data_IF_158418302303
#
_entry.id   IF_158418302303
#
_cell.length_a   1.000
_cell.length_b   1.000
_cell.length_c   1.000
_cell.angle_alpha   90.00
_cell.angle_beta   90.00
_cell.angle_gamma   90.00
#
_symmetry.space_group_name_H-M   'P 1'
#
loop_
_entity.id
_entity.type
_entity.pdbx_description
1 polymer ?
#
# COMPACT_ATOMS: atom_id res chain seq x y z
N UNK A 1 13.01 2.46 0.48
CA UNK A 1 12.19 1.17 0.58
C UNK A 1 13.01 -0.37 1.59
N UNK A 2 13.67 -0.31 0.40
CA UNK A 2 14.83 -1.32 0.16
C UNK A 2 16.01 -1.34 1.29
N UNK A 3 16.06 -0.48 2.01
CA UNK A 3 16.91 -0.37 2.88
C UNK A 3 16.08 -0.32 4.38
N UNK A 4 14.95 -0.63 4.41
CA UNK A 4 14.03 -0.54 5.43
C UNK A 4 13.98 -1.92 5.50
N UNK A 5 13.36 -2.20 4.33
CA UNK A 5 13.41 -3.89 4.03
C UNK A 5 14.81 -4.71 4.58
N UNK A 6 15.74 -4.72 4.95
CA UNK A 6 16.53 -5.43 5.10
C UNK A 6 16.60 -5.52 6.92
N UNK A 7 16.28 -4.52 7.65
CA UNK A 7 16.08 -4.45 8.90
C UNK A 7 14.96 -5.18 9.37
N UNK A 8 13.76 -5.97 8.52
CA UNK A 8 13.11 -6.34 9.43
C UNK A 8 13.52 -7.55 8.96
N UNK A 9 12.87 -9.01 9.62
CA UNK A 9 12.82 -10.50 9.61
C UNK A 9 11.37 -10.61 8.87
N UNK A 10 11.53 -11.20 8.09
CA UNK A 10 9.88 -11.47 7.33
C UNK A 10 9.87 -12.97 7.77
N UNK A 11 10.87 -13.53 8.70
CA UNK A 11 10.38 -14.99 9.15
C UNK A 11 10.02 -14.67 10.83
N UNK A 12 9.64 -13.65 11.44
CA UNK A 12 9.17 -13.07 12.48
C UNK A 12 8.36 -12.43 12.62
N UNK A 13 6.97 -12.87 13.32
CA UNK A 13 5.47 -12.61 12.55
C UNK A 13 4.91 -10.79 12.96
N UNK A 14 5.61 -9.89 13.94
CA UNK A 14 5.53 -8.66 14.24
C UNK A 14 6.18 -8.15 12.74
N UNK A 15 7.50 -8.22 12.09
CA UNK A 15 7.87 -7.96 11.16
C UNK A 15 7.26 -8.21 9.91
N UNK A 16 6.67 -9.45 9.64
CA UNK A 16 6.09 -10.03 8.50
C UNK A 16 4.87 -8.73 7.92
N UNK A 17 3.83 -8.76 9.24
CA UNK A 17 2.97 -8.07 9.25
C UNK A 17 3.03 -6.75 9.33
N UNK A 18 4.07 -5.92 9.50
CA UNK A 18 4.45 -4.41 9.60
C UNK A 18 5.06 -4.30 8.42
N UNK A 19 5.82 -5.15 7.94
CA UNK A 19 6.28 -4.80 6.04
C UNK A 19 4.74 -5.25 4.99
N UNK A 20 4.11 -6.12 5.35
CA UNK A 20 2.88 -5.73 4.33
C UNK A 20 2.01 -4.73 4.88
N UNK A 21 1.71 -4.17 5.87
CA UNK A 21 0.70 -2.85 6.06
C UNK A 21 2.07 -1.92 5.72
N UNK A 22 3.18 -1.65 5.17
CA UNK A 22 4.22 -0.66 5.08
C UNK A 22 3.49 -0.78 3.09
N UNK A 23 4.23 -1.96 2.63
CA UNK A 23 4.13 -2.50 1.00
C UNK A 23 2.66 -1.43 0.53
N UNK A 24 1.73 -2.79 1.29
CA UNK A 24 0.59 -2.10 0.71
C UNK A 24 -0.26 -0.74 1.21
N UNK A 25 0.02 -0.04 2.13
CA UNK A 25 -0.28 1.41 2.34
C UNK A 25 -0.11 1.67 1.36
N UNK A 26 1.29 1.61 0.61
CA UNK A 26 2.05 2.42 -0.29
C UNK A 26 1.73 2.22 -1.86
N UNK A 27 1.38 0.73 -2.42
CA UNK A 27 1.00 0.64 -3.27
C UNK A 27 -0.69 0.39 -3.55
N UNK A 28 -1.13 0.90 -2.58
CA UNK A 28 -2.53 0.85 -2.80
C UNK A 28 -3.21 2.48 -2.28
N UNK A 29 -2.35 2.65 -1.96
CA UNK A 29 -2.37 4.59 -2.14
C UNK A 29 -3.41 4.14 -0.54
N UNK A 30 -3.30 3.42 0.34
CA UNK A 30 -3.90 3.54 1.67
C UNK A 30 -3.75 4.48 2.98
N UNK A 31 -4.80 5.11 3.47
CA UNK A 31 -4.23 5.79 5.12
C UNK A 31 -3.62 4.93 5.90
N UNK A 32 -2.95 4.64 6.39
CA UNK A 32 -2.84 4.01 7.43
C UNK A 32 -3.13 3.01 8.10
N UNK A 33 -4.38 4.02 9.28
CA UNK A 33 -5.09 4.24 9.89
C UNK A 33 -6.30 3.00 9.14
N UNK A 34 -6.55 2.63 8.02
CA UNK A 34 -7.56 2.03 7.80
C UNK A 34 -6.96 0.53 7.90
N UNK A 35 -5.72 0.32 7.41
CA UNK A 35 -4.68 -1.19 7.99
C UNK A 35 -4.82 -1.64 9.43
N UNK A 36 -4.24 -0.42 10.21
CA UNK A 36 -4.13 -0.92 11.58
C UNK A 36 -4.90 0.06 12.56
N UNK A 37 -4.98 -0.89 13.95
CA UNK A 37 -5.78 -0.39 14.83
C UNK A 37 -5.32 0.86 15.56
N UNK A 38 -6.51 1.85 16.41
CA UNK A 38 -6.08 2.80 17.41
C UNK A 38 -4.93 1.86 18.71
N UNK A 39 -6.44 1.15 19.24
CA UNK A 39 -5.60 0.25 19.96
C UNK A 39 -5.89 -1.45 19.76
N UNK A 40 -5.15 -1.90 20.71
CA UNK A 40 -5.59 -3.62 21.19
C UNK A 40 -6.94 -3.88 20.67
N UNK A 41 -7.77 -3.65 21.84
CA UNK A 41 -9.24 -4.09 21.83
C UNK A 41 -10.73 -3.37 21.18
N UNK A 42 -9.93 -2.69 20.12
CA UNK A 42 -10.75 -1.45 18.95
C UNK A 42 -11.39 -2.16 17.91
N UNK A 43 -10.68 -3.48 17.44
CA UNK A 43 -11.31 -4.55 16.77
C UNK A 43 -13.09 -4.72 16.51
N UNK A 44 -13.30 -3.82 15.01
CA UNK A 44 -14.64 -4.09 14.77
C UNK A 44 -14.87 -4.55 13.42
N UNK A 45 -15.18 -5.82 12.93
CA UNK A 45 -15.31 -6.35 11.52
C UNK A 45 -16.09 -5.40 10.99
N UNK A 46 -17.33 -4.64 11.26
CA UNK A 46 -17.90 -4.05 10.41
C UNK A 46 -17.42 -2.53 9.89
N UNK A 47 -16.44 -2.21 10.59
CA UNK A 47 -15.34 -0.76 10.60
C UNK A 47 -14.10 -1.22 10.18
N UNK A 48 -13.38 -2.20 10.24
CA UNK A 48 -11.96 -2.52 10.06
C UNK A 48 -11.89 -3.46 9.37
N UNK A 49 -10.40 -3.64 8.56
CA UNK A 49 -10.33 -4.89 7.88
C UNK A 49 -9.98 -6.13 8.25
N UNK A 50 -11.17 -7.60 7.91
CA UNK A 50 -10.20 -8.30 8.53
C UNK A 50 -10.04 -9.24 7.21
N UNK A 51 -9.62 -10.68 7.79
CA UNK A 51 -9.14 -11.42 6.91
C UNK A 51 -10.03 -12.14 5.59
N UNK A 52 -11.37 -11.97 5.43
CA UNK A 52 -12.23 -12.56 5.07
C UNK A 52 -12.20 -11.03 3.93
N UNK A 53 -12.11 -10.27 4.18
CA UNK A 53 -12.10 -8.37 3.00
C UNK A 53 -10.98 -9.01 2.26
N UNK A 54 -9.94 -9.66 2.37
CA UNK A 54 -9.43 -9.76 1.31
C UNK A 54 -9.44 -10.70 0.18
N UNK A 55 -9.65 -10.46 -1.50
CA UNK A 55 -10.02 -11.14 -2.69
C UNK A 55 -9.00 -11.10 -3.70
N UNK A 56 -8.71 -11.70 -4.69
CA UNK A 56 -8.01 -11.75 -5.88
C UNK A 56 -8.99 -11.64 -6.86
N UNK A 57 -8.75 -10.64 -7.88
CA UNK A 57 -9.44 -10.67 -9.15
C UNK A 57 -8.72 -10.49 -10.16
N UNK A 58 -9.44 -10.02 -11.51
CA UNK A 58 -8.83 -10.22 -12.79
C UNK A 58 -9.26 -9.43 -13.64
N UNK A 59 -8.37 -8.49 -14.36
CA UNK A 59 -9.09 -8.00 -15.39
C UNK A 59 -9.43 -8.80 -16.61
N UNK A 60 -9.90 -8.03 -17.63
CA UNK A 60 -10.29 -9.05 -19.16
C UNK A 60 -9.26 -9.68 -19.82
N UNK A 61 -7.70 -9.04 -19.38
CA UNK A 61 -6.83 -9.67 -20.32
C UNK A 61 -6.17 -10.60 -19.14
N UNK A 62 -6.59 -10.96 -18.05
CA UNK A 62 -6.32 -11.67 -17.16
C UNK A 62 -5.28 -11.18 -15.85
N UNK A 63 -4.66 -10.15 -16.05
CA UNK A 63 -4.56 -9.42 -14.99
C UNK A 63 -4.34 -9.49 -13.14
N UNK A 64 -3.72 -10.12 -13.00
CA UNK A 64 -4.15 -10.31 -11.35
C UNK A 64 -3.91 -8.94 -10.41
N UNK A 65 -4.95 -8.46 -9.78
CA UNK A 65 -5.56 -7.31 -8.65
C UNK A 65 -5.41 -8.10 -7.86
N UNK A 66 -4.68 -7.50 -6.75
CA UNK A 66 -5.38 -7.62 -4.90
C UNK A 66 -6.23 -6.54 -4.60
N UNK A 67 -7.21 -6.91 -3.62
CA UNK A 67 -8.57 -6.00 -3.21
C UNK A 67 -8.49 -6.52 -1.80
N UNK A 68 -8.50 -5.51 -1.15
CA UNK A 68 -9.10 -5.48 0.37
C UNK A 68 -9.91 -4.48 0.40
N UNK A 69 -11.06 -5.12 0.85
CA UNK A 69 -12.68 -4.09 1.20
C UNK A 69 -12.73 -3.66 2.25
N UNK A 70 -12.27 -2.63 2.50
CA UNK A 70 -12.26 -1.52 3.65
C UNK A 70 -13.79 -0.97 4.40
N UNK A 71 -13.99 -1.85 5.04
CA UNK A 71 -15.61 -1.76 4.98
C UNK A 71 -15.99 0.02 5.54
N UNK A 72 -15.32 0.89 6.17
CA UNK A 72 -15.85 2.20 6.63
C UNK A 72 -14.29 3.18 6.31
N UNK A 73 -14.87 4.24 5.59
CA UNK A 73 -13.52 5.28 5.01
C UNK A 73 -14.26 6.59 5.74
N UNK A 74 -13.76 7.27 6.25
CA UNK A 74 -13.81 8.80 6.64
C UNK A 74 -14.63 9.48 5.87
N UNK A 75 -15.08 8.82 4.09
CA UNK A 75 -15.66 9.75 3.22
C UNK A 75 -16.62 8.53 2.67
N UNK A 76 -16.73 7.38 3.39
CA UNK A 76 -17.70 6.66 2.51
C UNK A 76 -17.95 5.23 4.02
N UNK A 77 -19.62 5.71 4.10
CA UNK A 77 -20.18 4.48 5.20
C UNK A 77 -20.61 3.23 4.90
N UNK A 78 -20.54 3.38 3.34
CA UNK A 78 -20.33 1.88 3.11
C UNK A 78 -19.06 1.15 2.48
N UNK A 79 -17.91 1.88 2.76
CA UNK A 79 -16.72 1.22 2.53
C UNK A 79 -16.21 1.67 1.05
N UNK A 80 -15.12 1.56 0.75
CA UNK A 80 -14.42 1.49 -0.54
C UNK A 80 -12.96 0.42 -0.65
N UNK A 81 -12.98 -0.04 -1.74
CA UNK A 81 -12.17 -1.01 -1.80
C UNK A 81 -10.38 -0.79 -2.27
N UNK A 82 -9.58 -1.13 -1.65
CA UNK A 82 -8.66 -0.80 -1.73
C UNK A 82 -7.71 -1.95 -2.86
N UNK A 83 -6.94 -1.51 -3.91
CA UNK A 83 -6.33 -2.60 -5.09
C UNK A 83 -4.82 -2.63 -5.41
N UNK A 84 -4.07 -3.20 -5.34
CA UNK A 84 -2.63 -3.33 -5.44
C UNK A 84 -2.62 -4.31 -6.39
N UNK A 85 -1.35 -4.25 -7.29
CA UNK A 85 -0.45 -5.60 -7.84
C UNK A 85 0.85 -5.98 -7.64
N UNK A 86 1.22 -7.17 -8.14
CA UNK A 86 2.40 -7.38 -8.05
C UNK A 86 3.12 -6.46 -8.41
N UNK A 87 4.65 -6.23 -8.04
CA UNK A 87 5.72 -5.18 -8.37
C UNK A 87 6.82 -6.06 -8.21
N UNK A 88 7.56 -5.10 -9.37
CA UNK A 88 9.29 -6.17 -9.79
C UNK A 88 9.63 -6.37 -8.85
N UNK A 89 9.81 -5.24 -7.61
CA UNK A 89 10.92 -4.78 -6.85
C UNK A 89 11.06 -5.81 -5.41
N UNK A 90 12.26 -5.52 -4.51
CA UNK A 90 11.68 -6.09 -3.14
C UNK A 90 10.65 -5.72 -2.08
N UNK A 91 10.06 -4.83 -2.41
CA UNK A 91 8.77 -4.17 -1.71
C UNK A 91 7.30 -4.77 -2.49
N UNK A 92 7.89 -5.66 -2.79
CA UNK A 92 6.30 -6.43 -3.51
C UNK A 92 4.98 -6.29 -2.37
N UNK A 93 3.97 -5.44 -2.86
CA UNK A 93 2.68 -6.03 -1.80
C UNK A 93 2.27 -7.44 -1.38
N UNK A 94 2.38 -7.78 -3.21
CA UNK A 94 1.65 -9.65 -2.77
C UNK A 94 2.31 -10.14 -2.22
N UNK A 95 4.04 -10.63 -2.54
CA UNK A 95 4.37 -11.15 -1.73
C UNK A 95 5.01 -10.72 -0.08
N UNK A 96 4.50 -9.32 0.09
CA UNK A 96 4.26 -9.11 1.57
C UNK A 96 3.58 -9.57 2.53
N UNK A 97 2.09 -9.38 1.39
CA UNK A 97 0.90 -10.06 2.44
C UNK A 97 0.92 -11.29 2.06
N UNK A 98 0.79 -11.96 1.19
CA UNK A 98 1.17 -13.61 1.42
C UNK A 98 2.09 -14.37 2.30
N UNK A 99 3.07 -13.26 2.32
CA UNK A 99 3.99 -13.76 3.44
C UNK A 99 3.41 -13.69 4.73
N UNK A 100 3.12 -12.15 4.87
CA UNK A 100 2.23 -12.39 6.48
C UNK A 100 0.87 -13.24 6.56
N UNK A 101 0.12 -13.64 5.28
CA UNK A 101 -0.92 -14.18 5.91
C UNK A 101 -0.78 -15.43 5.80
N UNK A 102 0.36 -16.42 5.13
CA UNK A 102 1.10 -17.56 5.41
C UNK A 102 1.89 -17.42 6.65
N UNK A 103 2.58 -16.54 7.59
CA UNK A 103 3.26 -17.19 8.77
C UNK A 103 2.23 -16.53 9.47
N UNK A 104 1.43 -15.39 9.29
CA UNK A 104 0.67 -15.63 10.77
C UNK A 104 -0.69 -16.17 10.95
N UNK A 105 -1.48 -16.23 9.64
CA UNK A 105 -2.72 -17.41 9.56
C UNK A 105 -3.91 -16.41 10.35
N UNK A 106 -4.19 -15.46 10.09
CA UNK A 106 -5.16 -14.90 10.82
C UNK A 106 -6.95 -15.20 10.79
N UNK A 107 -7.34 -15.45 11.17
CA UNK A 107 -8.69 -16.01 11.25
C UNK A 107 -9.85 -14.88 10.45
N UNK A 108 -10.06 -15.82 9.68
CA UNK A 108 -11.28 -14.53 8.42
C UNK A 108 -11.91 -13.91 9.24
N UNK A 109 -12.81 -13.74 10.01
CA UNK A 109 -12.98 -12.79 11.42
C UNK A 109 -11.90 -11.68 11.96
N UNK A 110 -10.95 -11.79 11.92
CA UNK A 110 -10.05 -11.37 12.73
C UNK A 110 -9.65 -10.36 11.83
N UNK A 111 -8.71 -9.16 12.36
CA UNK A 111 -7.68 -8.06 11.74
C UNK A 111 -7.30 -8.58 11.24
N UNK A 112 -7.03 -8.13 9.59
CA UNK A 112 -6.16 -8.96 8.27
C UNK A 112 -4.98 -8.97 8.75
N UNK A 113 -4.14 -7.58 9.57
CA UNK A 113 -2.79 -7.52 10.40
C UNK A 113 -2.81 -7.67 11.72
N UNK A 114 -3.36 -9.01 12.23
CA UNK A 114 -2.74 -9.44 12.96
C UNK A 114 -1.73 -10.87 12.97
N UNK A 115 -1.08 -10.49 14.16
CA UNK A 115 0.55 -11.36 14.17
C UNK A 115 0.57 -12.11 14.99
N UNK A 116 1.26 -13.12 15.21
CA UNK A 116 1.62 -14.47 16.00
C UNK A 116 2.45 -13.53 17.67
N UNK A 117 1.66 -14.14 18.85
CA UNK A 117 2.51 -13.42 19.82
C UNK A 117 2.94 -14.74 20.60
N UNK A 118 3.99 -14.93 21.03
CA UNK A 118 3.64 -16.31 22.08
C UNK A 118 3.95 -15.33 23.36
N UNK A 119 3.22 -15.25 24.70
CA UNK A 119 3.35 -14.78 25.98
C UNK A 119 4.13 -15.11 26.69
N UNK A 120 4.56 -14.72 27.65
CA UNK A 120 5.99 -15.24 28.24
C UNK A 120 5.28 -16.49 29.75
N UNK A 121 6.28 -17.86 28.81
CA UNK A 121 5.31 -19.10 30.15
C UNK A 121 3.54 -19.44 29.46
N UNK A 122 3.83 -19.56 28.54
CA UNK A 122 2.68 -19.73 27.28
C UNK A 122 3.54 -20.56 26.13
N UNK A 123 2.81 -21.58 25.65
CA UNK A 123 3.34 -22.72 24.58
C UNK A 123 2.07 -22.43 23.27
N UNK A 124 1.35 -21.86 24.00
CA UNK A 124 0.47 -21.28 23.08
C UNK A 124 0.27 -19.94 22.04
N UNK A 125 0.08 -20.09 20.89
CA UNK A 125 0.45 -18.68 20.20
C UNK A 125 -1.06 -17.56 20.11
N UNK A 126 -1.28 -16.43 20.36
CA UNK A 126 -2.14 -15.80 20.42
C UNK A 126 -1.69 -14.51 19.07
N UNK A 127 -3.31 -14.57 18.73
CA UNK A 127 -3.24 -13.16 17.73
C UNK A 127 -3.10 -12.10 18.13
N UNK A 128 -2.48 -11.42 17.88
CA UNK A 128 -2.39 -9.36 18.41
C UNK A 128 -2.81 -8.91 17.00
N UNK A 129 -3.67 -8.17 17.32
CA UNK A 129 -3.96 -6.83 16.20
C UNK A 129 -2.97 -6.11 15.86
N UNK A 130 -2.46 -5.65 14.94
CA UNK A 130 -1.04 -4.64 14.53
C UNK A 130 -1.76 -3.27 15.00
N UNK A 131 -1.25 -2.91 15.99
CA UNK A 131 -1.78 -1.30 16.20
C UNK A 131 -0.66 -0.31 15.50
N UNK A 132 -1.46 1.27 15.48
CA UNK A 132 -0.63 2.41 14.94
C UNK A 132 0.72 2.42 15.29
N UNK A 133 0.35 2.50 16.90
CA UNK A 133 1.88 2.39 17.79
C UNK A 133 2.88 1.38 17.47
N UNK A 134 2.34 0.27 17.38
CA UNK A 134 3.58 -1.00 17.56
C UNK A 134 4.06 -1.00 15.81
N UNK A 135 3.23 -0.53 14.55
CA UNK A 135 3.29 -0.02 13.09
C UNK A 135 4.72 0.71 13.51
N UNK A 136 4.61 2.33 14.19
CA UNK A 136 5.43 3.32 13.86
C UNK A 136 6.71 2.52 14.95
N UNK A 137 6.65 2.37 15.68
CA UNK A 137 7.75 2.01 16.68
C UNK A 137 8.84 1.33 15.75
N UNK A 138 8.33 0.16 15.39
CA UNK A 138 9.11 -0.80 14.99
C UNK A 138 9.77 -0.25 13.28
N UNK A 139 9.18 0.54 12.49
CA UNK A 139 8.99 1.33 11.75
C UNK A 139 10.16 2.57 11.80
N UNK A 140 10.20 2.93 12.73
CA UNK A 140 11.66 3.96 13.50
C UNK A 140 12.65 2.66 14.30
N UNK A 141 12.50 2.06 14.66
CA UNK A 141 13.73 1.23 14.51
C UNK A 141 14.20 0.63 13.40
N UNK A 142 13.31 0.30 12.72
CA UNK A 142 13.98 0.01 11.52
C UNK A 142 14.78 0.97 10.70
N UNK A 143 14.25 1.66 10.22
CA UNK A 143 15.03 3.53 10.06
C UNK A 143 16.38 4.20 10.78
N UNK A 144 15.99 3.81 11.71
CA UNK A 144 17.41 3.99 12.72
C UNK A 144 18.80 2.70 12.21
N UNK A 145 17.84 1.63 12.04
CA UNK A 145 19.39 0.90 11.80
C UNK A 145 19.40 1.29 10.62
N UNK A 146 19.15 1.37 9.72
CA UNK A 146 19.16 1.64 8.18
C UNK A 146 20.08 3.15 7.97
N UNK A 147 20.08 3.64 9.30
CA UNK A 147 20.89 5.16 9.30
C UNK A 147 19.90 6.11 8.85
N UNK A 148 18.66 5.69 7.98
CA UNK A 148 18.23 7.12 7.55
C UNK A 148 17.60 8.19 8.49
N UNK A 149 18.06 9.29 8.26
CA UNK A 149 18.11 10.51 9.01
C UNK A 149 16.79 11.09 9.08
N UNK A 150 16.09 10.94 7.87
CA UNK A 150 14.60 11.42 8.12
C UNK A 150 13.45 10.43 7.24
N UNK A 151 12.66 9.74 8.13
CA UNK A 151 11.55 9.25 7.51
C UNK A 151 10.45 10.49 7.14
N UNK A 152 10.86 11.48 5.99
CA UNK A 152 10.12 12.65 5.27
C UNK A 152 8.82 12.37 5.51
N UNK A 153 8.08 13.03 6.65
CA UNK A 153 7.24 12.66 6.60
C UNK A 153 6.12 13.07 6.10
N UNK A 154 5.95 12.94 5.21
CA UNK A 154 5.12 12.69 3.85
C UNK A 154 4.66 10.88 4.49
N UNK A 155 2.76 11.34 3.98
CA UNK A 155 2.42 9.79 4.64
C UNK A 155 2.58 9.00 3.92
N UNK A 156 2.56 7.57 3.98
CA UNK A 156 2.67 6.35 3.02
C UNK A 156 1.73 6.39 2.16
N UNK A 157 0.54 7.10 2.17
CA UNK A 157 -0.30 7.33 1.24
C UNK A 157 -0.27 8.28 -0.03
N UNK A 158 0.66 9.87 0.83
CA UNK A 158 1.34 10.74 -0.11
C UNK A 158 2.59 9.75 -1.02
N UNK A 159 3.46 9.39 -0.82
CA UNK A 159 4.42 8.60 -0.45
C UNK A 159 4.19 7.63 -2.09
N UNK A 160 2.77 7.11 -2.22
CA UNK A 160 2.22 6.18 -3.27
C UNK A 160 1.90 7.07 -4.48
N UNK A 161 1.19 8.14 -3.98
CA UNK A 161 0.70 8.71 -5.26
C UNK A 161 1.40 9.49 -5.89
N UNK A 162 2.84 9.99 -5.18
CA UNK A 162 3.59 10.79 -5.83
C UNK A 162 4.75 9.42 -6.76
N UNK A 163 5.10 8.38 -6.32
CA UNK A 163 5.67 7.12 -6.91
C UNK A 163 4.30 6.98 -7.80
N UNK A 164 3.39 6.96 -8.24
CA UNK A 164 2.85 6.33 -9.72
C UNK A 164 2.53 7.55 -10.35
N UNK A 165 2.85 9.24 -9.82
CA UNK A 165 2.59 10.35 -11.07
C UNK A 165 3.91 9.72 -11.73
N UNK A 166 5.31 9.32 -11.03
CA UNK A 166 6.37 9.48 -11.34
C UNK A 166 6.79 8.31 -12.42
N UNK A 167 6.11 7.13 -12.54
CA UNK A 167 5.51 6.06 -13.30
C UNK A 167 4.84 6.68 -14.49
N UNK A 168 4.32 8.23 -14.54
CA UNK A 168 4.01 8.61 -15.58
C UNK A 168 2.62 8.28 -15.44
N UNK A 169 1.63 7.57 -14.64
CA UNK A 169 0.26 7.66 -14.62
C UNK A 169 -0.96 8.53 -14.46
N UNK A 170 -2.02 8.63 -15.20
CA UNK A 170 -2.62 9.76 -15.48
C UNK A 170 -2.99 10.47 -13.54
N UNK A 171 -3.56 11.63 -13.52
CA UNK A 171 -3.27 12.35 -12.31
C UNK A 171 -5.07 11.49 -12.42
N UNK A 172 -5.79 11.97 -12.83
CA UNK A 172 -7.53 10.95 -12.36
C UNK A 172 -7.03 9.53 -12.18
N UNK A 173 -6.35 9.18 -12.62
CA UNK A 173 -6.19 7.48 -12.04
C UNK A 173 -5.62 7.37 -11.08
N UNK A 174 -4.70 7.84 -10.87
CA UNK A 174 -4.20 7.90 -9.22
C UNK A 174 -4.95 8.67 -8.48
N UNK A 175 -5.67 9.79 -8.29
CA UNK A 175 -6.74 10.34 -7.99
C UNK A 175 -7.97 9.27 -7.36
N UNK A 176 -7.65 8.06 -8.43
CA UNK A 176 -8.79 7.28 -7.76
C UNK A 176 -8.47 5.65 -7.31
N UNK A 177 -7.14 5.72 -7.53
CA UNK A 177 -6.24 4.94 -6.77
C UNK A 177 -6.60 5.22 -5.09
N UNK A 178 -6.14 6.40 -4.69
CA UNK A 178 -5.95 7.24 -3.60
C UNK A 178 -7.54 7.62 -2.85
N UNK A 179 -8.82 7.22 -3.62
CA UNK A 179 -10.02 7.74 -3.53
C UNK A 179 -10.21 9.10 -2.74
N UNK A 180 -9.48 9.92 -3.73
CA UNK A 180 -9.34 11.26 -3.28
C UNK A 180 -11.17 11.72 -4.01
N UNK A 181 -11.67 12.37 -3.09
CA UNK A 181 -13.28 13.29 -3.69
C UNK A 181 -12.52 14.76 -4.38
N UNK A 182 -11.61 15.08 -3.73
CA UNK A 182 -11.22 16.72 -4.24
C UNK A 182 -9.57 16.40 -4.96
N UNK A 183 -8.98 17.53 -5.44
CA UNK A 183 -7.70 17.62 -5.69
C UNK A 183 -6.93 17.73 -4.88
N UNK A 184 -7.14 18.16 -3.72
CA UNK A 184 -6.87 18.40 -2.58
C UNK A 184 -5.37 17.83 -2.51
N UNK A 185 -4.63 16.44 -3.05
CA UNK A 185 -3.33 15.27 -3.38
C UNK A 185 -2.32 16.46 -4.04
N UNK A 186 -2.68 17.11 -4.70
CA UNK A 186 -2.01 18.41 -5.49
C UNK A 186 -1.53 19.15 -4.40
N UNK A 187 -1.88 19.48 -3.81
CA UNK A 187 -0.87 20.12 -2.70
C UNK A 187 0.19 19.66 -2.24
N UNK A 188 0.40 18.12 -2.41
CA UNK A 188 1.13 17.58 -1.48
C UNK A 188 2.68 17.06 -2.43
N UNK A 189 2.58 17.32 -3.81
CA UNK A 189 2.90 17.06 -5.44
C UNK A 189 4.63 18.34 -4.96
N UNK A 190 5.66 17.80 -4.37
CA UNK A 190 6.82 18.43 -4.46
C UNK A 190 7.98 18.06 -5.87
N UNK A 191 7.72 17.35 -6.30
CA UNK A 191 9.02 16.80 -7.73
C UNK A 191 7.88 17.36 -8.90
N UNK A 192 7.28 18.32 -8.96
CA UNK A 192 6.64 19.03 -10.59
C UNK A 192 7.51 19.11 -11.37
N UNK A 193 8.84 19.10 -11.77
CA UNK A 193 9.74 19.21 -12.47
C UNK A 193 10.11 17.75 -13.07
N UNK A 194 9.83 16.45 -12.36
CA UNK A 194 10.19 15.22 -12.80
C UNK A 194 8.78 14.67 -12.99
N UNK A 195 7.58 14.97 -12.77
CA UNK A 195 6.28 15.07 -12.59
C UNK A 195 6.24 15.40 -13.81
N UNK A 196 6.71 16.35 -14.71
CA UNK A 196 6.55 16.77 -15.82
C UNK A 196 7.48 16.78 -16.88
N UNK A 197 8.53 16.03 -16.55
CA UNK A 197 9.44 15.66 -17.61
C UNK A 197 9.49 15.33 -19.18
N UNK A 198 8.07 13.82 -19.27
CA UNK A 198 8.13 13.04 -19.94
C UNK A 198 7.44 14.01 -20.95
N UNK A 199 6.24 14.66 -20.46
CA UNK A 199 5.57 16.11 -21.46
C UNK A 199 6.38 17.33 -21.84
N UNK A 200 7.47 17.65 -21.60
CA UNK A 200 8.21 18.58 -22.21
C UNK A 200 9.49 18.05 -22.42
N UNK A 201 9.38 16.81 -23.58
CA UNK A 201 10.59 16.34 -24.21
C UNK A 201 10.08 16.80 -25.87
N UNK A 202 11.09 16.81 -26.41
CA UNK A 202 11.02 16.87 -27.98
C UNK A 202 9.94 15.87 -28.66
N UNK A 203 10.08 14.67 -28.59
CA UNK A 203 9.00 13.33 -28.04
C UNK A 203 8.24 12.88 -27.25
N UNK A 204 7.53 13.94 -26.99
CA UNK A 204 7.25 13.11 -25.43
C UNK A 204 6.72 11.32 -25.58
N UNK A 205 7.10 10.39 -24.55
CA UNK A 205 6.51 9.36 -24.50
C UNK A 205 5.26 9.53 -24.76
N UNK A 206 4.38 9.91 -24.66
CA UNK A 206 3.02 9.76 -25.47
C UNK A 206 2.54 9.98 -26.46
N UNK A 207 3.51 10.16 -27.58
CA UNK A 207 3.26 10.78 -28.45
C UNK A 207 3.32 8.98 -29.70
N UNK A 208 4.06 7.90 -29.37
CA UNK A 208 3.72 6.69 -30.16
C UNK A 208 2.50 6.57 -29.95
N UNK A 209 1.38 6.58 -29.68
CA UNK A 209 -0.30 6.46 -29.62
C UNK A 209 -0.93 7.68 -30.53
N UNK A 210 -0.85 8.52 -30.52
CA UNK A 210 -0.84 9.91 -31.73
C UNK A 210 -0.76 9.81 -32.80
N UNK A 211 0.96 9.11 -33.23
CA UNK A 211 1.36 8.89 -34.97
C UNK A 211 -0.04 8.37 -35.61
N UNK A 212 -0.80 7.80 -35.18
CA UNK A 212 -1.85 6.86 -35.69
C UNK A 212 -2.98 7.75 -36.19
N UNK A 213 -3.71 8.82 -36.13
CA UNK A 213 -4.45 9.66 -36.20
C UNK A 213 -4.10 10.89 -37.68
N UNK A 214 -3.14 11.59 -37.18
CA UNK A 214 -2.68 12.99 -37.86
C UNK A 214 -1.92 12.44 -39.68
N UNK A 215 -1.61 11.11 -40.06
CA UNK A 215 -0.90 10.73 -41.00
C UNK A 215 -1.67 10.46 -41.90
N UNK A 216 -2.50 10.50 -43.17
CA UNK A 216 -3.02 9.69 -44.19
C UNK A 216 -1.77 8.80 -44.56
N UNK A 217 -2.41 7.58 -45.06
CA UNK A 217 -1.67 6.44 -45.89
C UNK A 217 -0.88 7.29 -47.09
N UNK A 218 0.31 7.73 -47.10
CA UNK A 218 1.36 8.03 -48.37
C UNK A 218 1.54 7.12 -49.40
N UNK A 219 0.33 7.35 -50.48
CA UNK A 219 -0.22 6.77 -51.90
C UNK A 219 1.32 6.21 -52.81
#
# INVERSE_FOLDING_TARGET
MTSLRSQLDLNAPLDAAVWAVLTVTFFAVARLGELVLPRLNSFDPSRHVARKHVRMDKDREGHEVWVIFVPRTKSSESGEDLCFAKQSASFDPVSALTNHLTLNDPKGDAALFSYRTTPAGSDEHQWRPLTKRAFNQRVVQAAKAAALTQLQGHSLHIGGTLEYLLRGIPFDVVKTMGRWKSDAFRLYLRKHAQILAPYLQAEPVIQENFTCYVMPPVR
#
